data_IF_099412978416
#
_entry.id   IF_099412978416
#
_cell.length_a   1.000
_cell.length_b   1.000
_cell.length_c   1.000
_cell.angle_alpha   90.00
_cell.angle_beta   90.00
_cell.angle_gamma   90.00
#
_symmetry.space_group_name_H-M   'P 1'
#
loop_
_entity.id
_entity.type
_entity.pdbx_description
1 polymer ?
#
# COMPACT_ATOMS: atom_id res chain seq x y z
N UNK A 1 0.76 -11.49 -14.96
CA UNK A 1 2.42 -11.43 -15.10
C UNK A 1 2.46 -12.08 -16.47
N UNK A 2 3.63 -11.79 -16.80
CA UNK A 2 3.99 -12.07 -18.17
C UNK A 2 5.51 -12.97 -17.56
N UNK A 3 6.67 -13.89 -18.52
CA UNK A 3 7.82 -14.56 -18.71
C UNK A 3 8.46 -13.53 -17.96
N UNK A 4 8.97 -12.25 -19.19
CA UNK A 4 9.38 -11.22 -18.60
C UNK A 4 9.52 -10.54 -17.27
N UNK A 5 8.45 -10.60 -16.40
CA UNK A 5 8.61 -9.36 -15.48
C UNK A 5 8.29 -10.72 -13.86
N UNK A 6 8.63 -11.63 -14.33
CA UNK A 6 8.02 -13.09 -13.05
C UNK A 6 9.01 -12.53 -11.79
N UNK A 7 9.91 -12.04 -11.51
CA UNK A 7 10.71 -11.76 -10.50
C UNK A 7 10.95 -10.44 -10.36
N UNK A 8 9.43 -9.33 -11.21
CA UNK A 8 10.11 -7.51 -10.97
C UNK A 8 8.73 -7.30 -9.90
N UNK A 9 9.68 -6.60 -8.79
CA UNK A 9 8.73 -6.60 -7.55
C UNK A 9 7.27 -5.52 -8.59
N UNK A 10 7.81 -4.15 -8.52
CA UNK A 10 7.10 -3.28 -8.97
C UNK A 10 5.55 -4.07 -9.57
N UNK A 11 5.81 -4.98 -10.73
CA UNK A 11 4.99 -5.74 -11.43
C UNK A 11 4.04 -6.58 -10.26
N UNK A 12 4.39 -7.09 -9.67
CA UNK A 12 3.76 -7.59 -8.48
C UNK A 12 2.91 -6.58 -7.89
N UNK A 13 3.40 -5.98 -7.01
CA UNK A 13 2.89 -4.45 -6.29
C UNK A 13 1.47 -3.87 -7.34
N UNK A 14 1.57 -3.99 -8.64
CA UNK A 14 0.51 -3.79 -9.51
C UNK A 14 -0.80 -4.52 -9.52
N UNK A 15 -0.04 -5.65 -9.77
CA UNK A 15 -1.23 -7.22 -9.68
C UNK A 15 -1.89 -7.03 -8.37
N UNK A 16 -1.07 -7.08 -7.21
CA UNK A 16 -1.59 -7.21 -6.07
C UNK A 16 -2.56 -5.92 -5.57
N UNK A 17 -2.62 -5.48 -5.92
CA UNK A 17 -3.18 -3.95 -5.73
C UNK A 17 -4.56 -4.03 -7.12
N UNK A 18 -4.14 -4.12 -8.45
CA UNK A 18 -5.16 -5.02 -8.66
C UNK A 18 -6.43 -5.59 -8.79
N UNK A 19 -5.77 -6.98 -8.04
CA UNK A 19 -6.69 -8.23 -7.51
C UNK A 19 -7.33 -7.33 -6.61
N UNK A 20 -6.86 -6.69 -4.91
CA UNK A 20 -7.51 -6.33 -4.14
C UNK A 20 -8.78 -5.53 -4.35
N UNK A 21 -8.19 -4.44 -5.28
CA UNK A 21 -9.33 -3.08 -5.84
C UNK A 21 -10.84 -4.01 -6.36
N UNK A 22 -10.20 -5.22 -7.14
CA UNK A 22 -11.10 -5.96 -8.08
C UNK A 22 -11.75 -6.58 -6.95
N UNK A 23 -11.42 -7.50 -6.46
CA UNK A 23 -12.28 -8.45 -4.87
C UNK A 23 -13.37 -7.21 -4.18
N UNK A 24 -12.50 -5.96 -3.46
CA UNK A 24 -13.40 -4.57 -2.73
C UNK A 24 -14.62 -4.31 -4.13
N UNK A 25 -14.39 -4.20 -5.58
CA UNK A 25 -15.12 -3.63 -6.20
C UNK A 25 -14.74 -2.28 -6.66
N UNK A 26 -13.80 -1.95 -6.35
CA UNK A 26 -13.24 -0.50 -6.06
C UNK A 26 -13.54 0.15 -7.91
N UNK A 27 -13.81 1.31 -8.31
CA UNK A 27 -14.07 1.89 -9.33
C UNK A 27 -12.52 2.14 -9.64
N UNK A 28 -12.20 2.19 -10.30
CA UNK A 28 -10.56 2.62 -10.82
C UNK A 28 -10.17 3.91 -10.62
N UNK A 29 -10.80 4.95 -10.36
CA UNK A 29 -10.85 6.52 -10.28
C UNK A 29 -10.50 6.55 -8.98
N UNK A 30 -10.89 5.68 -7.85
CA UNK A 30 -10.95 5.56 -6.23
C UNK A 30 -9.67 4.71 -5.57
N UNK A 31 -8.72 4.30 -6.30
CA UNK A 31 -8.08 3.80 -5.84
C UNK A 31 -6.34 4.59 -6.68
N UNK A 32 -5.25 4.30 -5.98
CA UNK A 32 -3.92 4.58 -6.71
C UNK A 32 -2.61 3.34 -6.02
N UNK A 33 -1.54 3.35 -6.31
CA UNK A 33 -0.28 2.76 -5.96
C UNK A 33 0.74 3.86 -5.61
N UNK A 34 1.67 3.87 -5.30
CA UNK A 34 2.81 4.78 -4.54
C UNK A 34 3.94 3.70 -4.08
N UNK A 35 5.18 4.50 -3.92
CA UNK A 35 5.98 3.71 -3.42
C UNK A 35 6.89 4.55 -2.14
N UNK A 36 6.97 3.78 -0.63
CA UNK A 36 7.54 5.10 0.19
C UNK A 36 9.23 4.66 0.98
N UNK A 37 9.58 4.71 1.49
CA UNK A 37 10.87 4.50 2.63
C UNK A 37 12.13 4.57 1.56
N UNK A 38 12.14 5.61 1.01
CA UNK A 38 13.33 6.05 0.26
C UNK A 38 14.56 6.38 1.13
N UNK A 39 16.02 5.84 0.65
CA UNK A 39 17.04 6.68 1.43
C UNK A 39 17.96 7.19 0.49
N UNK A 40 18.46 8.03 0.64
CA UNK A 40 19.51 9.07 -0.15
C UNK A 40 19.17 10.17 -1.23
N UNK A 41 19.84 9.81 -2.12
CA UNK A 41 19.57 11.18 -3.11
C UNK A 41 19.46 10.47 -4.92
N UNK A 42 19.55 8.93 -4.82
CA UNK A 42 19.12 8.14 -6.04
C UNK A 42 17.72 8.29 -6.25
N UNK A 43 17.37 7.82 -7.53
CA UNK A 43 16.34 8.48 -8.38
C UNK A 43 15.48 6.63 -7.67
N UNK A 44 14.13 6.58 -7.05
CA UNK A 44 13.95 5.14 -6.79
C UNK A 44 12.36 5.30 -7.72
N UNK A 45 11.98 4.10 -6.89
CA UNK A 45 10.30 3.82 -8.05
C UNK A 45 9.44 4.91 -7.81
N UNK A 46 9.23 5.62 -8.72
CA UNK A 46 7.83 6.19 -8.21
C UNK A 46 6.36 5.67 -8.55
N UNK A 47 4.62 6.48 -8.16
CA UNK A 47 4.85 7.82 -7.61
C UNK A 47 5.49 7.39 -5.82
N UNK A 48 5.94 8.69 -5.45
CA UNK A 48 6.37 8.22 -4.10
C UNK A 48 5.30 8.66 -2.92
N UNK A 49 4.86 8.33 -2.10
CA UNK A 49 4.01 8.28 -0.86
C UNK A 49 3.72 9.33 -0.66
N UNK A 50 4.93 10.14 -0.12
CA UNK A 50 4.41 11.56 0.57
C UNK A 50 4.20 12.34 -0.89
N UNK A 51 4.19 12.47 -1.55
CA UNK A 51 4.07 13.43 -2.56
C UNK A 51 2.48 13.24 -3.49
N UNK A 52 2.11 11.93 -3.24
CA UNK A 52 0.82 11.20 -3.78
C UNK A 52 -0.05 11.67 -2.69
N UNK A 53 0.09 11.89 -1.22
CA UNK A 53 -0.84 11.93 -0.28
C UNK A 53 -1.04 13.46 -0.30
N UNK A 54 0.07 14.43 -0.10
CA UNK A 54 0.07 15.78 -0.70
C UNK A 54 -0.65 16.02 -1.89
N UNK A 55 -0.70 15.46 -3.02
CA UNK A 55 -1.28 15.92 -4.14
C UNK A 55 -3.06 15.33 -4.14
N UNK A 56 -2.85 14.37 -3.57
CA UNK A 56 -5.04 13.95 -2.66
C UNK A 56 -5.28 14.75 -2.49
N UNK A 57 -4.99 15.07 -1.13
CA UNK A 57 -5.42 15.98 -0.13
C UNK A 57 -6.07 17.79 -1.40
N UNK A 58 -4.50 18.17 -1.56
CA UNK A 58 -4.75 19.25 -3.08
C UNK A 58 -5.85 19.51 -3.62
N UNK A 59 -6.18 17.99 -4.16
CA UNK A 59 -6.98 17.75 -5.39
C UNK A 59 -8.68 17.37 -4.47
N UNK A 60 -8.88 17.71 -3.38
CA UNK A 60 -10.14 17.88 -2.66
C UNK A 60 -10.60 16.33 -1.84
N UNK A 61 -9.89 15.40 -1.67
CA UNK A 61 -9.71 14.11 -1.36
C UNK A 61 -9.91 14.55 -0.11
N UNK A 62 -11.04 14.45 0.71
CA UNK A 62 -10.94 14.38 2.36
C UNK A 62 -11.09 13.46 3.20
N UNK A 63 -10.62 11.90 2.42
CA UNK A 63 -10.55 10.95 3.51
C UNK A 63 -10.05 10.16 2.56
N UNK A 64 -8.95 9.40 3.59
CA UNK A 64 -7.85 8.78 2.45
C UNK A 64 -7.69 7.60 3.29
N UNK A 65 -7.61 6.29 2.55
CA UNK A 65 -7.24 4.84 3.56
C UNK A 65 -6.38 4.33 2.74
N UNK A 66 -4.99 3.99 3.01
CA UNK A 66 -3.93 3.73 2.86
C UNK A 66 -3.85 2.09 3.30
N UNK A 67 -3.19 1.33 2.15
CA UNK A 67 -3.24 -0.24 2.60
C UNK A 67 -1.27 -0.34 2.25
N UNK A 68 -0.72 -0.99 3.08
CA UNK A 68 0.73 -1.30 2.74
C UNK A 68 0.68 -2.96 2.22
N UNK A 69 0.29 -3.85 1.26
CA UNK A 69 0.04 -5.03 0.98
C UNK A 69 2.20 -5.55 0.78
N UNK A 70 2.93 -4.54 0.78
CA UNK A 70 4.29 -5.32 0.69
C UNK A 70 4.90 -5.91 1.87
N UNK A 71 4.12 -5.49 2.80
CA UNK A 71 4.67 -6.13 4.47
C UNK A 71 3.16 -6.63 5.26
N UNK A 72 3.66 -8.01 5.47
CA UNK A 72 2.51 -8.76 6.20
C UNK A 72 2.63 -8.63 7.91
N UNK A 73 3.04 -7.79 8.46
CA UNK A 73 3.17 -7.45 9.78
C UNK A 73 3.33 -6.14 10.12
N UNK A 74 2.93 -5.44 10.72
CA UNK A 74 3.27 -3.74 11.13
C UNK A 74 4.56 -3.89 11.50
N UNK A 75 5.30 -3.02 10.86
CA UNK A 75 6.61 -1.92 11.38
C UNK A 75 6.95 -0.67 11.50
N UNK A 76 7.95 0.06 11.36
CA UNK A 76 8.27 1.38 11.20
C UNK A 76 7.36 1.96 9.95
N UNK A 77 7.83 1.28 8.97
CA UNK A 77 7.15 2.00 7.57
C UNK A 77 5.77 1.79 7.52
N UNK A 78 4.80 0.82 8.27
CA UNK A 78 3.55 0.95 8.17
C UNK A 78 2.98 2.42 9.34
N UNK A 79 3.69 2.01 10.63
CA UNK A 79 3.01 2.89 11.53
C UNK A 79 3.26 4.11 11.69
N UNK A 80 4.84 4.28 11.78
CA UNK A 80 5.46 5.64 11.95
C UNK A 80 5.53 6.75 10.50
N UNK A 81 5.43 5.73 9.62
CA UNK A 81 6.04 6.79 8.02
C UNK A 81 4.29 6.84 7.53
N UNK A 82 3.31 6.01 7.83
CA UNK A 82 2.25 6.24 7.22
C UNK A 82 1.44 6.63 8.32
N UNK A 83 0.83 5.74 8.89
CA UNK A 83 -0.30 6.24 10.07
C UNK A 83 -0.05 7.75 10.90
N UNK A 84 1.40 7.90 11.13
CA UNK A 84 1.34 9.07 11.94
C UNK A 84 2.05 9.87 11.12
N UNK A 85 3.26 9.50 10.32
CA UNK A 85 3.99 10.79 9.59
C UNK A 85 2.65 11.19 8.08
N UNK A 86 2.46 10.26 7.63
CA UNK A 86 1.20 10.14 6.10
C UNK A 86 -0.08 10.83 6.44
N UNK A 87 -0.46 10.02 7.54
CA UNK A 87 -1.41 11.42 8.40
C UNK A 87 -1.45 12.72 8.81
N UNK A 88 -0.36 13.15 9.58
CA UNK A 88 0.37 14.65 9.75
C UNK A 88 0.13 15.50 8.25
N UNK A 89 0.98 15.04 7.23
CA UNK A 89 1.05 15.78 6.16
C UNK A 89 -0.09 15.66 5.08
N UNK A 90 -1.39 14.52 5.03
CA UNK A 90 -2.45 14.92 4.63
C UNK A 90 -3.51 16.18 5.53
N UNK A 91 -3.31 16.02 6.87
CA UNK A 91 -3.93 16.86 7.50
C UNK A 91 -3.90 18.12 7.01
N UNK A 92 -2.50 18.43 7.43
CA UNK A 92 -1.62 19.69 6.99
C UNK A 92 -2.04 20.47 5.43
N UNK A 93 -2.09 19.15 4.92
CA UNK A 93 -2.35 19.79 2.91
C UNK A 93 -4.13 19.57 3.00
N UNK A 94 -4.70 20.13 4.02
CA UNK A 94 -6.56 19.74 4.26
C UNK A 94 -7.17 18.97 3.74
N UNK A 95 -7.09 17.65 3.91
CA UNK A 95 -7.65 16.70 4.08
C UNK A 95 -8.17 16.61 5.57
N UNK A 96 -9.16 15.42 6.01
CA UNK A 96 -9.67 15.19 7.19
C UNK A 96 -9.18 14.43 7.65
N UNK A 97 -9.42 13.13 7.26
CA UNK A 97 -8.74 11.87 7.65
C UNK A 97 -7.94 10.99 6.99
N UNK A 98 -6.81 10.53 7.70
CA UNK A 98 -6.30 9.61 6.98
C UNK A 98 -6.11 7.90 7.90
N UNK A 99 -6.59 6.81 7.52
CA UNK A 99 -6.62 5.91 7.94
C UNK A 99 -5.41 4.92 7.58
N UNK A 100 -5.08 4.27 8.38
CA UNK A 100 -3.71 3.28 7.46
C UNK A 100 -4.85 1.61 7.98
N UNK A 101 -4.87 0.79 7.22
CA UNK A 101 -5.41 -0.48 7.54
C UNK A 101 -4.26 -1.24 7.77
N UNK A 102 -4.93 -2.10 8.79
CA UNK A 102 -3.67 -2.62 9.96
C UNK A 102 -2.74 -3.87 8.75
N UNK A 103 -1.78 -4.42 8.86
CA UNK A 103 -1.12 -5.26 8.00
C UNK A 103 -1.66 -6.83 8.80
N UNK A 104 -1.18 -7.87 7.99
CA UNK A 104 -2.10 -8.97 8.16
C UNK A 104 -1.84 -9.56 9.71
N UNK A 105 -0.42 -8.95 10.12
CA UNK A 105 -0.25 -9.67 11.47
C UNK A 105 -0.59 -11.19 12.14
N UNK A 106 -1.22 -11.48 13.23
CA UNK A 106 -1.74 -12.75 13.57
C UNK A 106 -3.41 -13.26 13.10
N UNK A 107 -3.37 -12.40 11.83
CA UNK A 107 -4.75 -12.83 11.36
C UNK A 107 -4.99 -14.68 10.97
N UNK A 108 -5.82 -14.97 11.51
CA UNK A 108 -6.30 -16.39 11.55
C UNK A 108 -6.51 -16.67 9.89
N UNK A 109 -6.99 -16.01 9.31
CA UNK A 109 -7.31 -16.42 7.78
C UNK A 109 -6.02 -16.06 7.27
N UNK A 110 -5.05 -14.80 7.35
CA UNK A 110 -3.95 -15.03 7.04
C UNK A 110 -2.74 -16.33 7.30
N UNK A 111 -2.83 -16.54 8.56
CA UNK A 111 -2.14 -17.74 8.80
C UNK A 111 -2.19 -19.16 8.33
N UNK A 112 -3.89 -19.66 8.24
CA UNK A 112 -4.89 -20.36 7.50
C UNK A 112 -4.05 -20.52 5.91
N UNK A 113 -4.20 -19.27 5.30
CA UNK A 113 -4.21 -18.99 3.74
C UNK A 113 -2.56 -19.81 3.62
N UNK A 114 -1.81 -18.94 4.33
CA UNK A 114 -0.26 -19.16 4.37
C UNK A 114 0.38 -20.88 4.38
N UNK A 115 -0.82 -21.11 5.28
CA UNK A 115 -0.43 -23.27 5.87
C UNK A 115 -0.97 -23.78 4.73
N UNK A 116 -1.85 -23.32 3.91
CA UNK A 116 -2.47 -24.19 2.79
C UNK A 116 -1.30 -23.98 1.38
N UNK A 117 -1.14 -22.69 1.29
CA UNK A 117 -0.13 -22.50 0.33
C UNK A 117 1.34 -23.16 0.42
N UNK A 118 1.67 -23.40 1.98
CA UNK A 118 2.81 -24.60 1.82
C UNK A 118 2.70 -25.59 1.55
N UNK A 119 1.04 -26.48 2.42
CA UNK A 119 0.57 -27.52 2.03
C UNK A 119 1.10 -27.38 0.53
N UNK A 120 0.27 -27.03 -0.83
CA UNK A 120 -0.13 -27.01 -1.59
C UNK A 120 1.27 -27.07 -2.77
N UNK A 121 2.21 -27.20 -2.22
CA UNK A 121 3.85 -27.80 -2.25
C UNK A 121 4.38 -28.74 -2.01
N UNK A 122 3.82 -29.61 -1.13
CA UNK A 122 4.18 -30.89 -0.38
C UNK A 122 3.53 -31.59 -1.69
#
# INVERSE_FOLDING_TARGET
MVEGNRYCYRAHCFKTAALIASELKLEDERWSVSFQSRLGRAEWIKPYTESRIRELARNGVRRLVVFCPSFVADCLETLEEIQIGGKEIFLEEGGESLEMVPSLNASPDWIEGLAEMVRAKL
#
